data_IF_036955590834
#
_entry.id   IF_036955590834
#
_cell.length_a   1.000
_cell.length_b   1.000
_cell.length_c   1.000
_cell.angle_alpha   90.00
_cell.angle_beta   90.00
_cell.angle_gamma   90.00
#
_symmetry.space_group_name_H-M   'P 1'
#
loop_
_entity.id
_entity.type
_entity.pdbx_description
1 polymer ?
#
# COMPACT_ATOMS: atom_id res chain seq x y z
N UNK A 1 -30.80 -28.14 -35.66
CA UNK A 1 -31.01 -27.30 -34.76
C UNK A 1 -29.39 -27.23 -33.96
N UNK A 2 -29.40 -25.91 -34.04
CA UNK A 2 -27.90 -25.55 -33.04
C UNK A 2 -28.53 -25.88 -31.82
N UNK A 3 -27.23 -26.73 -31.06
CA UNK A 3 -26.84 -27.08 -29.83
C UNK A 3 -26.50 -25.48 -28.97
N UNK A 4 -27.21 -24.80 -28.55
CA UNK A 4 -26.76 -23.79 -27.60
C UNK A 4 -25.75 -24.80 -26.42
N UNK A 5 -24.21 -23.83 -26.59
CA UNK A 5 -23.19 -23.83 -25.50
C UNK A 5 -23.83 -24.09 -24.29
N UNK A 6 -23.48 -24.98 -23.48
CA UNK A 6 -23.72 -25.39 -22.36
C UNK A 6 -22.85 -23.81 -21.18
N UNK A 7 -23.80 -23.54 -20.43
CA UNK A 7 -23.48 -22.37 -19.72
C UNK A 7 -22.56 -22.57 -18.56
N UNK A 8 -21.15 -21.23 -18.98
CA UNK A 8 -20.19 -21.43 -18.23
C UNK A 8 -20.91 -21.95 -16.74
N UNK A 9 -20.10 -22.45 -16.33
CA UNK A 9 -20.19 -23.21 -14.94
C UNK A 9 -20.04 -21.62 -13.54
N UNK A 10 -21.01 -21.30 -12.71
CA UNK A 10 -20.95 -20.44 -12.04
C UNK A 10 -18.90 -20.25 -11.71
N UNK A 11 -18.98 -19.40 -11.69
CA UNK A 11 -17.58 -18.49 -10.84
C UNK A 11 -17.09 -19.01 -9.04
N UNK A 12 -16.94 -19.60 -8.79
CA UNK A 12 -16.90 -20.10 -7.74
C UNK A 12 -15.93 -19.32 -7.04
N UNK A 13 -16.40 -18.46 -5.86
CA UNK A 13 -15.70 -17.62 -5.17
C UNK A 13 -15.32 -18.37 -3.38
N UNK A 14 -13.98 -18.03 -2.95
CA UNK A 14 -13.84 -18.77 -1.81
C UNK A 14 -13.13 -17.24 -1.10
N UNK A 15 -13.86 -16.90 0.14
CA UNK A 15 -13.65 -16.21 1.46
C UNK A 15 -12.49 -16.62 2.57
N UNK A 16 -11.17 -16.25 2.55
CA UNK A 16 -10.89 -16.82 4.01
C UNK A 16 -10.46 -15.46 4.86
N UNK A 17 -11.33 -15.16 5.68
CA UNK A 17 -11.86 -14.40 7.01
C UNK A 17 -11.18 -15.19 8.11
N UNK A 18 -10.14 -15.26 8.54
CA UNK A 18 -9.76 -16.26 9.60
C UNK A 18 -8.50 -15.54 10.21
N UNK A 19 -9.24 -15.23 11.93
CA UNK A 19 -8.04 -15.34 12.26
C UNK A 19 -6.83 -16.08 12.68
N UNK A 20 -7.23 -17.08 12.70
CA UNK A 20 -6.55 -18.13 12.46
C UNK A 20 -5.76 -18.25 11.23
N UNK A 21 -4.60 -17.85 10.49
CA UNK A 21 -4.17 -18.30 9.25
C UNK A 21 -3.63 -19.51 9.31
N UNK A 22 -3.40 -20.48 10.11
CA UNK A 22 -3.17 -21.96 10.25
C UNK A 22 -4.45 -23.03 10.62
N UNK A 23 -5.24 -22.25 10.89
CA UNK A 23 -6.29 -22.76 10.89
C UNK A 23 -6.88 -23.07 9.26
N UNK A 24 -6.84 -21.96 8.59
CA UNK A 24 -7.36 -21.02 6.97
C UNK A 24 -6.17 -22.23 5.96
N UNK A 25 -5.11 -22.45 6.27
CA UNK A 25 -4.51 -23.43 5.75
C UNK A 25 -4.34 -24.38 5.87
N UNK A 26 -4.83 -24.96 6.97
CA UNK A 26 -5.08 -26.37 7.45
C UNK A 26 -6.28 -26.80 6.75
N UNK A 27 -7.53 -25.98 6.91
CA UNK A 27 -8.95 -26.36 6.04
C UNK A 27 -8.66 -26.39 4.43
N UNK A 28 -7.76 -25.70 3.69
CA UNK A 28 -7.11 -25.11 2.43
C UNK A 28 -6.65 -26.56 2.11
N UNK A 29 -5.77 -27.21 2.82
CA UNK A 29 -4.86 -28.41 2.81
C UNK A 29 -5.71 -29.64 2.63
N UNK A 30 -6.91 -29.79 3.50
CA UNK A 30 -8.01 -30.52 3.20
C UNK A 30 -8.81 -30.70 2.43
N UNK A 31 -9.04 -29.76 1.29
CA UNK A 31 -10.19 -29.62 0.32
C UNK A 31 -9.69 -30.50 -0.77
N UNK A 32 -10.46 -31.24 -1.13
CA UNK A 32 -10.38 -31.59 -2.73
C UNK A 32 -9.83 -30.91 -3.77
N UNK A 33 -9.02 -31.26 -4.25
CA UNK A 33 -8.40 -30.73 -5.56
C UNK A 33 -9.31 -30.21 -6.46
N UNK A 34 -9.76 -30.99 -6.56
CA UNK A 34 -11.40 -30.45 -7.54
C UNK A 34 -11.97 -29.24 -7.52
N UNK A 35 -12.60 -29.51 -6.07
CA UNK A 35 -12.68 -28.29 -5.64
C UNK A 35 -11.58 -26.62 -5.68
N UNK A 36 -10.34 -26.80 -5.26
CA UNK A 36 -9.67 -25.96 -5.18
C UNK A 36 -9.28 -25.36 -6.72
N UNK A 37 -9.42 -26.27 -7.64
CA UNK A 37 -9.27 -26.01 -8.96
C UNK A 37 -10.39 -24.92 -9.82
N UNK A 38 -11.72 -25.54 -9.15
CA UNK A 38 -12.96 -24.73 -9.37
C UNK A 38 -12.89 -23.45 -9.38
N UNK A 39 -12.18 -23.05 -8.67
CA UNK A 39 -12.35 -21.84 -7.39
C UNK A 39 -11.76 -20.85 -8.66
N UNK A 40 -12.40 -19.53 -8.62
CA UNK A 40 -11.88 -18.55 -9.78
C UNK A 40 -11.06 -17.14 -8.81
N UNK A 41 -12.18 -16.69 -8.51
CA UNK A 41 -11.80 -15.45 -7.15
C UNK A 41 -11.19 -15.99 -5.39
N UNK A 42 -10.24 -15.37 -4.81
CA UNK A 42 -9.69 -15.78 -3.82
C UNK A 42 -9.93 -14.35 -2.89
N UNK A 43 -10.47 -14.45 -1.98
CA UNK A 43 -10.71 -13.20 -0.88
C UNK A 43 -9.95 -13.63 0.36
N UNK A 44 -8.90 -12.85 0.37
CA UNK A 44 -8.27 -13.06 1.81
C UNK A 44 -8.53 -11.61 2.74
N UNK A 45 -9.20 -11.58 3.74
CA UNK A 45 -9.46 -10.53 4.36
C UNK A 45 -8.78 -10.95 6.19
N UNK A 46 -7.95 -10.06 6.05
CA UNK A 46 -7.26 -9.79 7.27
C UNK A 46 -7.73 -8.86 8.57
N UNK A 47 -7.90 -9.77 9.25
CA UNK A 47 -8.79 -9.60 10.49
C UNK A 47 -8.06 -8.22 11.44
N UNK A 48 -8.64 -7.69 12.29
CA UNK A 48 -7.60 -6.91 13.47
C UNK A 48 -6.98 -7.79 14.37
N UNK A 49 -7.45 -9.00 14.56
CA UNK A 49 -6.23 -9.51 15.09
C UNK A 49 -5.04 -9.79 14.75
N UNK A 50 -5.25 -10.72 13.50
CA UNK A 50 -3.91 -10.85 12.33
C UNK A 50 -3.29 -9.20 12.53
N UNK A 51 -3.62 -8.07 12.98
CA UNK A 51 -2.76 -7.17 12.71
C UNK A 51 -2.16 -6.81 13.90
N UNK A 52 -3.14 -6.84 14.84
CA UNK A 52 -2.37 -6.78 16.68
C UNK A 52 -1.51 -7.75 16.32
N UNK A 53 -1.00 -9.40 15.97
CA UNK A 53 -0.30 -9.86 16.30
C UNK A 53 0.54 -10.28 15.13
N UNK A 54 0.37 -9.67 14.16
CA UNK A 54 1.31 -9.69 12.98
C UNK A 54 3.38 -9.97 13.22
N UNK A 55 3.32 -9.94 13.85
CA UNK A 55 4.90 -9.65 14.31
C UNK A 55 5.38 -10.46 15.38
N UNK A 56 4.20 -11.43 15.65
CA UNK A 56 4.12 -12.20 16.85
C UNK A 56 4.16 -11.62 18.34
N UNK A 57 4.10 -10.34 18.52
CA UNK A 57 3.91 -9.92 19.53
C UNK A 57 2.45 -8.75 19.23
N UNK A 58 1.50 -8.30 20.74
CA UNK A 58 0.71 -7.76 20.41
C UNK A 58 1.57 -5.94 19.91
N UNK A 59 0.73 -5.04 19.09
CA UNK A 59 0.89 -3.86 18.97
C UNK A 59 1.62 -2.67 20.22
N UNK A 60 2.65 -2.33 19.90
CA UNK A 60 3.12 -1.33 20.82
C UNK A 60 1.85 -0.33 20.77
N UNK A 61 1.66 -0.20 22.16
CA UNK A 61 0.61 0.51 22.66
C UNK A 61 -0.71 0.21 23.11
N UNK A 62 -0.96 -1.36 22.85
CA UNK A 62 -2.22 -1.89 22.74
C UNK A 62 -2.63 -1.46 24.72
N UNK A 63 -1.74 -1.80 25.66
CA UNK A 63 -2.54 -1.40 26.92
C UNK A 63 -2.97 0.38 27.19
N UNK A 64 -2.57 0.52 26.60
CA UNK A 64 -3.13 2.03 26.62
C UNK A 64 -4.76 2.14 25.86
N UNK A 65 -4.82 1.49 25.28
CA UNK A 65 -5.99 1.50 24.39
C UNK A 65 -6.96 0.47 25.49
N UNK A 66 -6.57 -0.45 25.60
CA UNK A 66 -7.55 -1.76 25.86
C UNK A 66 -7.35 -2.01 27.42
N UNK A 67 -8.20 -2.59 27.89
CA UNK A 67 -8.09 -3.00 29.30
C UNK A 67 -7.34 -4.61 29.47
N UNK A 68 -6.86 -4.66 30.71
CA UNK A 68 -6.25 -5.89 31.00
C UNK A 68 -7.49 -7.30 30.68
N UNK A 69 -8.76 -6.99 30.86
CA UNK A 69 -10.31 -7.77 30.74
C UNK A 69 -10.30 -7.78 28.64
N UNK A 70 -10.23 -6.74 28.88
CA UNK A 70 -9.98 -6.48 26.76
C UNK A 70 -9.10 -7.39 26.20
N UNK A 71 -7.70 -7.48 27.12
CA UNK A 71 -6.59 -7.69 26.33
C UNK A 71 -6.60 -9.25 26.88
N UNK A 72 -7.48 -9.50 27.76
CA UNK A 72 -7.52 -11.14 28.04
C UNK A 72 -8.67 -11.35 27.24
N UNK A 73 -9.81 -10.80 26.82
CA UNK A 73 -10.77 -10.96 25.93
C UNK A 73 -10.18 -11.18 24.92
N UNK A 74 -9.37 -10.22 23.84
CA UNK A 74 -8.68 -10.48 23.10
C UNK A 74 -7.96 -11.76 22.59
N UNK A 75 -7.35 -12.13 23.62
CA UNK A 75 -5.93 -13.35 23.95
C UNK A 75 -7.00 -14.19 23.94
N UNK A 76 -8.42 -14.61 24.19
CA UNK A 76 -9.34 -15.67 24.45
C UNK A 76 -10.11 -15.92 23.15
N UNK A 77 -10.47 -15.26 22.64
CA UNK A 77 -11.12 -14.61 20.98
C UNK A 77 -10.29 -14.85 19.96
N UNK A 78 -9.07 -14.76 20.53
CA UNK A 78 -7.91 -14.78 19.08
C UNK A 78 -7.12 -15.33 20.14
N UNK A 79 -6.98 -16.29 20.44
CA UNK A 79 -5.71 -16.33 20.95
C UNK A 79 -4.66 -16.02 20.50
N UNK A 80 -3.46 -15.21 20.68
CA UNK A 80 -2.24 -15.04 20.00
C UNK A 80 -1.16 -16.72 20.09
N UNK A 81 -0.46 -16.58 19.03
CA UNK A 81 0.51 -17.53 18.79
C UNK A 81 1.30 -18.10 19.96
N UNK A 82 0.96 -17.53 21.49
CA UNK A 82 1.35 -17.99 22.54
C UNK A 82 0.86 -18.43 23.65
N UNK A 83 -0.09 -20.17 23.83
CA UNK A 83 -0.44 -20.81 24.25
C UNK A 83 -0.14 -22.05 23.90
N UNK A 84 -1.10 -22.72 22.67
CA UNK A 84 -0.19 -23.22 22.36
C UNK A 84 1.13 -23.85 22.47
N UNK A 85 1.65 -24.71 22.52
CA UNK A 85 3.03 -25.37 22.42
C UNK A 85 3.12 -26.10 20.60
N UNK A 86 1.90 -26.05 20.45
CA UNK A 86 1.90 -26.13 18.68
C UNK A 86 2.15 -24.45 17.50
N UNK A 87 1.91 -23.69 18.27
CA UNK A 87 2.34 -22.77 17.19
C UNK A 87 3.08 -22.61 16.59
N UNK A 88 3.78 -22.84 15.31
CA UNK A 88 4.68 -23.15 14.50
C UNK A 88 5.36 -21.32 13.75
N UNK A 89 4.46 -20.28 13.83
CA UNK A 89 4.79 -19.37 12.99
C UNK A 89 4.25 -18.28 13.45
N UNK A 90 4.95 -16.68 13.84
CA UNK A 90 3.75 -15.43 13.75
C UNK A 90 2.81 -15.19 12.63
N UNK A 91 2.20 -14.62 12.98
CA UNK A 91 1.15 -14.30 11.35
C UNK A 91 1.33 -13.82 9.95
N UNK A 92 2.56 -13.31 10.42
CA UNK A 92 3.31 -12.69 8.87
C UNK A 92 4.00 -14.40 8.19
N UNK A 93 4.51 -14.92 9.12
CA UNK A 93 5.14 -15.93 8.19
C UNK A 93 3.64 -17.48 8.32
N UNK A 94 3.14 -17.46 8.38
CA UNK A 94 1.52 -18.41 8.12
C UNK A 94 0.49 -17.35 7.46
N UNK A 95 0.83 -16.17 6.96
CA UNK A 95 -0.05 -15.74 5.52
C UNK A 95 1.09 -15.82 4.52
N UNK A 96 2.75 -15.69 4.87
CA UNK A 96 3.27 -16.44 3.79
C UNK A 96 3.15 -18.01 3.12
N UNK A 97 2.82 -18.75 4.44
CA UNK A 97 2.73 -20.13 3.99
C UNK A 97 1.47 -20.24 3.19
N UNK A 98 0.01 -19.73 3.42
CA UNK A 98 -0.97 -19.47 3.32
C UNK A 98 -0.46 -19.16 1.55
N UNK A 99 0.10 -17.93 1.29
CA UNK A 99 0.01 -17.34 0.02
C UNK A 99 0.69 -18.72 -0.86
N UNK A 100 1.87 -19.34 -0.33
CA UNK A 100 2.31 -20.51 -0.66
C UNK A 100 1.88 -21.74 -1.42
N UNK A 101 0.85 -21.70 -0.25
CA UNK A 101 -0.19 -23.14 -0.80
C UNK A 101 -1.10 -22.45 -1.91
N UNK A 102 -1.20 -21.52 -1.75
CA UNK A 102 -2.24 -20.91 -3.04
C UNK A 102 -1.43 -20.98 -4.48
N UNK A 103 -0.09 -19.98 -4.41
CA UNK A 103 0.63 -20.47 -5.35
C UNK A 103 0.99 -21.59 -5.92
N UNK A 104 0.52 -22.79 -5.32
CA UNK A 104 1.46 -24.14 -5.69
C UNK A 104 0.04 -25.00 -5.89
N UNK A 105 -1.32 -24.77 -5.70
CA UNK A 105 -2.49 -25.62 -5.66
C UNK A 105 -3.68 -24.92 -6.51
N UNK A 106 -3.60 -23.70 -6.88
CA UNK A 106 -4.31 -23.26 -8.00
C UNK A 106 -3.69 -22.99 -9.00
N UNK A 107 -4.56 -22.30 -9.91
CA UNK A 107 -4.16 -22.21 -11.18
C UNK A 107 -4.03 -20.79 -11.19
N UNK A 108 -2.91 -20.32 -11.32
CA UNK A 108 -2.70 -18.59 -11.10
C UNK A 108 -3.69 -18.06 -12.34
N UNK A 109 -3.07 -18.39 -13.17
CA UNK A 109 -3.70 -17.66 -15.00
C UNK A 109 -5.14 -17.58 -14.78
N UNK A 110 -6.03 -18.03 -13.94
CA UNK A 110 -7.14 -18.26 -14.12
C UNK A 110 -7.64 -17.65 -12.32
N UNK A 111 -6.94 -17.02 -11.81
CA UNK A 111 -7.10 -17.02 -10.26
C UNK A 111 -7.06 -15.38 -10.11
N UNK A 112 -8.19 -14.31 -9.37
CA UNK A 112 -8.11 -13.21 -8.99
C UNK A 112 -8.27 -13.47 -7.56
N UNK A 113 -6.91 -13.07 -7.17
CA UNK A 113 -6.66 -12.91 -5.87
C UNK A 113 -6.65 -11.52 -4.82
N UNK A 114 -7.57 -11.89 -4.20
CA UNK A 114 -8.20 -10.04 -3.57
C UNK A 114 -6.85 -9.77 -2.32
N UNK A 115 -6.49 -9.65 -1.10
CA UNK A 115 -6.12 -9.41 0.15
C UNK A 115 -6.93 -8.25 0.56
N UNK A 116 -7.49 -8.12 1.61
CA UNK A 116 -7.63 -7.22 2.20
C UNK A 116 -7.15 -6.88 3.68
N UNK A 117 -6.08 -6.22 3.26
CA UNK A 117 -5.51 -5.62 4.98
C UNK A 117 -5.88 -4.24 5.51
N UNK A 118 -7.06 -3.64 4.95
CA UNK A 118 -7.71 -2.18 5.23
C UNK A 118 -8.36 -2.79 6.15
N UNK A 119 -9.22 -3.85 6.12
CA UNK A 119 -10.65 -4.23 7.11
C UNK A 119 -9.87 -4.17 8.61
N UNK A 120 -8.50 -4.60 8.66
CA UNK A 120 -8.20 -4.94 10.21
C UNK A 120 -7.70 -4.03 10.58
N UNK A 121 -6.93 -2.86 9.69
CA UNK A 121 -6.72 -1.11 9.94
C UNK A 121 -7.73 -0.88 10.78
N UNK A 122 -8.64 -0.53 9.76
CA UNK A 122 -9.72 -0.06 9.86
C UNK A 122 -10.71 -0.30 11.82
N UNK A 123 -10.68 -1.46 11.93
CA UNK A 123 -11.50 -1.90 12.91
C UNK A 123 -10.51 -1.40 14.15
N UNK A 124 -8.83 -1.43 13.96
CA UNK A 124 -7.75 -1.12 15.03
C UNK A 124 -7.77 0.60 15.60
N UNK A 125 -8.57 1.24 14.21
CA UNK A 125 -8.68 2.95 14.31
C UNK A 125 -9.82 2.93 14.77
N UNK A 126 -10.93 2.22 14.59
CA UNK A 126 -11.97 2.53 15.00
C UNK A 126 -12.24 2.48 16.46
N UNK A 127 -11.31 1.27 17.44
CA UNK A 127 -11.25 1.11 18.26
C UNK A 127 -10.64 2.15 19.14
N UNK A 128 -9.37 2.68 18.34
CA UNK A 128 -8.45 3.67 18.55
C UNK A 128 -9.15 5.08 19.13
N UNK A 129 -10.14 5.33 17.92
CA UNK A 129 -10.84 6.38 18.08
C UNK A 129 -11.51 6.95 19.31
N UNK A 130 -11.75 5.75 20.05
CA UNK A 130 -12.68 5.80 20.97
C UNK A 130 -11.87 5.91 22.25
N UNK A 131 -10.93 5.46 21.94
CA UNK A 131 -9.69 5.76 23.29
C UNK A 131 -8.62 6.81 23.16
N UNK A 132 -8.43 7.37 21.28
CA UNK A 132 -6.97 7.89 21.29
C UNK A 132 -7.01 9.69 21.53
N UNK A 133 -8.14 10.21 21.84
CA UNK A 133 -7.87 11.55 22.04
C UNK A 133 -6.91 11.55 23.38
N UNK A 134 -7.05 10.79 24.21
CA UNK A 134 -6.28 10.85 25.42
C UNK A 134 -4.76 10.59 25.40
N UNK A 135 -4.33 9.93 23.80
CA UNK A 135 -2.88 10.12 23.93
C UNK A 135 -1.84 11.11 22.93
N UNK A 136 -0.35 10.95 23.55
CA UNK A 136 0.33 11.86 23.05
C UNK A 136 0.43 12.06 21.07
N UNK A 137 1.28 12.93 20.52
CA UNK A 137 1.00 12.95 19.45
C UNK A 137 1.85 11.75 18.93
N UNK A 138 3.19 11.27 19.55
CA UNK A 138 4.28 10.41 19.58
C UNK A 138 3.24 8.78 19.79
N UNK A 139 2.33 9.04 20.29
CA UNK A 139 1.75 7.41 20.31
C UNK A 139 0.87 7.34 18.80
N UNK A 140 0.47 8.13 18.09
CA UNK A 140 -0.57 8.42 16.66
C UNK A 140 0.25 7.70 15.88
N UNK A 141 2.04 8.47 16.07
CA UNK A 141 2.68 8.35 15.06
C UNK A 141 3.52 6.91 15.04
N UNK A 142 3.23 6.52 16.62
CA UNK A 142 3.83 4.74 16.32
C UNK A 142 2.91 3.90 15.99
N UNK A 143 1.57 4.09 15.87
CA UNK A 143 0.03 3.43 15.95
C UNK A 143 0.24 3.38 14.46
N UNK A 144 0.62 4.65 13.61
CA UNK A 144 0.82 4.42 11.99
C UNK A 144 2.08 3.86 11.31
N UNK A 145 3.18 4.06 12.06
CA UNK A 145 4.25 3.31 11.77
C UNK A 145 3.97 1.84 11.90
N UNK A 146 3.24 1.33 12.71
CA UNK A 146 2.90 -0.41 13.10
C UNK A 146 2.04 -0.67 11.60
N UNK A 147 0.98 -0.28 11.23
CA UNK A 147 -0.01 -0.60 10.31
C UNK A 147 0.93 0.17 9.30
N UNK A 148 1.31 1.08 9.09
CA UNK A 148 2.61 1.35 8.13
C UNK A 148 3.27 -0.15 7.35
N UNK A 149 3.96 -0.86 8.35
CA UNK A 149 4.88 -1.93 8.32
C UNK A 149 3.93 -2.72 8.15
N UNK A 150 3.20 -3.35 8.48
CA UNK A 150 1.92 -4.88 8.40
C UNK A 150 1.48 -4.38 6.80
N UNK A 151 1.29 -3.43 6.60
CA UNK A 151 1.06 -3.40 4.77
C UNK A 151 2.07 -2.80 4.18
N UNK A 152 3.51 -3.03 4.54
CA UNK A 152 4.99 -3.11 3.50
C UNK A 152 5.06 -4.17 4.01
N UNK A 153 5.02 -5.17 4.93
CA UNK A 153 5.18 -6.93 5.11
C UNK A 153 4.26 -7.60 3.95
N UNK A 154 2.59 -7.18 4.46
CA UNK A 154 1.82 -7.99 3.00
C UNK A 154 2.21 -7.77 2.01
N UNK A 155 2.74 -6.59 1.51
CA UNK A 155 3.22 -6.35 0.10
C UNK A 155 4.84 -6.74 -0.06
N UNK A 156 5.29 -7.39 0.55
CA UNK A 156 6.54 -7.81 0.65
C UNK A 156 6.35 -9.39 0.42
N UNK A 157 5.56 -10.13 1.46
CA UNK A 157 4.97 -11.51 1.88
C UNK A 157 4.14 -11.89 -0.35
N UNK A 158 3.64 -10.81 -0.70
CA UNK A 158 2.87 -10.72 -1.71
C UNK A 158 3.64 -11.13 -2.88
N UNK A 159 4.93 -10.60 -2.84
CA UNK A 159 5.79 -10.23 -4.12
C UNK A 159 7.18 -11.25 -3.99
N UNK A 160 7.40 -12.00 -2.79
CA UNK A 160 8.20 -13.07 -2.57
C UNK A 160 7.30 -14.29 -3.00
N UNK A 161 6.38 -13.90 -2.71
CA UNK A 161 5.68 -15.64 -3.33
C UNK A 161 5.60 -15.70 -4.79
N UNK A 162 4.80 -14.66 -5.21
CA UNK A 162 4.67 -14.39 -6.45
C UNK A 162 5.48 -13.77 -7.73
N UNK A 163 6.70 -13.69 -7.16
CA UNK A 163 7.69 -12.96 -8.16
C UNK A 163 7.52 -14.18 -8.86
N UNK A 164 7.67 -13.60 -10.52
CA UNK A 164 8.01 -14.35 -11.78
C UNK A 164 6.94 -15.10 -12.20
N UNK A 165 5.55 -15.45 -11.09
CA UNK A 165 4.53 -15.74 -11.20
C UNK A 165 3.32 -15.28 -12.18
N UNK A 166 2.57 -15.57 -12.60
CA UNK A 166 1.54 -15.04 -13.62
C UNK A 166 -0.01 -15.03 -12.84
N UNK A 167 -0.22 -14.65 -12.45
CA UNK A 167 -1.69 -13.96 -11.57
C UNK A 167 -2.90 -13.61 -12.70
N UNK A 168 -3.93 -13.96 -12.74
CA UNK A 168 -4.60 -13.42 -13.67
C UNK A 168 -5.45 -11.92 -13.06
N UNK A 169 -5.33 -11.49 -11.95
CA UNK A 169 -5.77 -10.62 -10.98
C UNK A 169 -5.18 -10.39 -9.72
N UNK A 170 -4.32 -9.22 -9.41
CA UNK A 170 -4.17 -9.12 -8.04
C UNK A 170 -4.48 -8.10 -7.56
N UNK A 171 -5.45 -7.97 -6.32
CA UNK A 171 -6.02 -7.13 -5.43
C UNK A 171 -5.62 -6.86 -4.26
N UNK A 172 -4.88 -5.57 -3.91
CA UNK A 172 -4.47 -5.50 -2.46
C UNK A 172 -5.64 -4.14 -1.74
N UNK A 173 -5.95 -4.76 -0.77
CA UNK A 173 -6.82 -3.43 0.02
C UNK A 173 -6.42 -2.62 1.16
N UNK A 174 -5.74 -1.59 1.25
CA UNK A 174 -5.63 -1.08 2.65
C UNK A 174 -6.82 0.30 2.36
N UNK A 175 -5.99 0.65 4.12
CA UNK A 175 -7.61 1.52 4.44
C UNK A 175 -6.64 2.62 5.04
N UNK A 176 -6.49 3.46 5.27
CA UNK A 176 -5.62 4.75 5.77
C UNK A 176 -6.74 5.80 6.09
N UNK A 177 -7.28 6.05 7.55
CA UNK A 177 -8.41 7.55 7.72
C UNK A 177 -7.24 8.62 7.50
N UNK A 178 -7.99 9.52 7.10
CA UNK A 178 -7.23 10.68 6.81
C UNK A 178 -7.40 11.82 7.68
N UNK A 179 -8.60 11.23 8.81
CA UNK A 179 -8.96 12.35 10.22
C UNK A 179 -9.91 13.04 9.92
N UNK A 180 -11.26 13.02 10.52
CA UNK A 180 -11.58 14.24 11.01
C UNK A 180 -13.29 14.55 10.32
N UNK A 181 -13.92 13.83 9.29
CA UNK A 181 -15.33 13.64 8.47
C UNK A 181 -15.94 12.18 8.53
N UNK A 182 -17.06 12.06 9.06
CA UNK A 182 -17.44 10.83 8.63
C UNK A 182 -17.40 10.87 7.38
N UNK A 183 -17.39 9.08 6.45
CA UNK A 183 -17.70 8.96 5.04
C UNK A 183 -18.78 9.01 4.58
N UNK A 184 -19.75 9.96 3.91
CA UNK A 184 -20.70 9.66 2.98
C UNK A 184 -20.06 9.56 2.05
N UNK A 185 -18.50 9.36 1.90
CA UNK A 185 -17.81 9.18 0.40
C UNK A 185 -16.82 8.12 0.77
N UNK A 186 -17.38 6.67 0.76
CA UNK A 186 -16.27 5.39 0.75
C UNK A 186 -15.94 5.42 -0.83
N UNK A 187 -14.60 6.60 -0.84
CA UNK A 187 -13.84 6.65 -2.21
C UNK A 187 -12.79 5.37 -2.06
N UNK A 188 -13.74 3.90 -2.38
CA UNK A 188 -12.46 2.99 -2.77
C UNK A 188 -12.33 2.80 -4.10
N UNK A 189 -11.45 4.03 -4.34
CA UNK A 189 -10.78 3.98 -6.26
C UNK A 189 -10.01 2.60 -5.87
N UNK A 190 -11.08 1.39 -6.42
CA UNK A 190 -10.17 0.18 -6.43
C UNK A 190 -9.84 0.14 -7.85
N UNK A 191 -8.38 0.49 -8.02
CA UNK A 191 -7.40 1.08 -8.74
C UNK A 191 -6.90 -1.03 -8.83
N UNK A 192 -7.45 -1.29 -9.77
CA UNK A 192 -6.97 -2.89 -10.67
C UNK A 192 -5.60 -2.25 -11.67
N UNK A 193 -4.83 -2.12 -11.09
CA UNK A 193 -4.09 -1.44 -11.73
C UNK A 193 -2.88 -2.82 -12.00
N UNK A 194 -2.75 -3.56 -13.59
CA UNK A 194 -1.91 -4.31 -13.80
C UNK A 194 -0.57 -3.86 -14.56
N UNK A 195 0.42 -4.43 -13.98
CA UNK A 195 1.79 -3.94 -14.57
C UNK A 195 2.26 -5.00 -15.60
N UNK A 196 3.10 -4.19 -16.59
CA UNK A 196 3.71 -5.30 -17.75
C UNK A 196 4.74 -6.33 -16.75
N UNK A 197 4.81 -7.73 -17.18
CA UNK A 197 4.77 -9.04 -17.25
C UNK A 197 6.76 -8.71 -16.71
N UNK A 198 6.81 -9.26 -15.83
CA UNK A 198 8.53 -9.65 -15.67
C UNK A 198 9.05 -10.02 -16.99
N UNK A 199 8.58 -10.60 -18.00
CA UNK A 199 9.16 -11.04 -18.99
C UNK A 199 9.57 -9.89 -20.26
N UNK A 200 9.06 -8.72 -20.03
CA UNK A 200 9.52 -7.46 -20.62
C UNK A 200 10.88 -6.45 -19.82
N UNK A 201 11.50 -7.01 -19.57
CA UNK A 201 13.08 -6.74 -19.21
C UNK A 201 13.22 -5.62 -20.29
N UNK A 202 13.61 -4.01 -19.74
CA UNK A 202 13.88 -2.88 -20.33
C UNK A 202 13.36 -2.64 -21.03
N UNK A 203 11.50 -2.13 -20.89
CA UNK A 203 10.72 -1.05 -20.98
C UNK A 203 11.25 -0.27 -20.44
N UNK A 204 11.57 1.04 -21.48
CA UNK A 204 12.18 2.53 -20.99
C UNK A 204 11.22 2.62 -20.05
N UNK A 205 11.46 3.65 -19.27
CA UNK A 205 10.44 4.19 -17.97
C UNK A 205 9.43 5.15 -18.96
N UNK A 206 9.59 5.73 -19.59
CA UNK A 206 9.01 6.63 -20.31
C UNK A 206 7.58 5.91 -21.07
N UNK A 207 7.91 4.50 -21.01
CA UNK A 207 6.99 3.72 -21.60
C UNK A 207 6.79 2.64 -20.77
N UNK A 208 6.57 2.85 -19.78
CA UNK A 208 5.93 2.16 -18.53
C UNK A 208 4.74 2.64 -18.50
N UNK A 209 3.57 1.32 -18.01
CA UNK A 209 1.97 1.60 -18.91
C UNK A 209 1.40 0.87 -17.60
N UNK A 210 0.34 0.44 -17.24
CA UNK A 210 -0.42 0.30 -16.48
C UNK A 210 -1.57 0.15 -17.04
N UNK A 211 -2.50 -1.07 -17.03
CA UNK A 211 -3.76 -0.67 -17.10
C UNK A 211 -5.02 -0.72 -15.80
N UNK A 212 -5.87 0.48 -16.05
CA UNK A 212 -6.74 0.96 -15.23
C UNK A 212 -7.76 -0.40 -15.35
N UNK A 213 -8.38 -0.90 -14.47
CA UNK A 213 -9.54 -1.97 -15.15
C UNK A 213 -10.82 -1.30 -14.36
N UNK A 214 -11.72 -0.56 -15.04
CA UNK A 214 -13.05 0.01 -14.35
C UNK A 214 -14.19 -1.42 -14.80
N UNK A 215 -14.84 -2.15 -14.12
CA UNK A 215 -15.65 -3.05 -14.80
C UNK A 215 -15.27 -3.74 -15.82
N UNK A 216 -16.11 -3.42 -16.79
CA UNK A 216 -15.66 -4.07 -18.12
C UNK A 216 -14.53 -3.32 -19.21
N UNK A 217 -13.83 -2.56 -18.55
CA UNK A 217 -13.48 -0.91 -19.42
C UNK A 217 -11.97 -1.14 -18.84
N UNK A 218 -11.26 -1.95 -20.10
CA UNK A 218 -9.72 -1.58 -19.13
C UNK A 218 -8.94 -0.57 -20.00
N UNK A 219 -8.36 0.14 -19.74
CA UNK A 219 -7.84 1.62 -20.12
C UNK A 219 -6.42 1.56 -19.80
N UNK A 220 -5.72 0.81 -21.13
CA UNK A 220 -4.07 1.67 -21.07
C UNK A 220 -3.50 2.94 -20.93
N UNK A 221 -2.83 3.57 -20.02
CA UNK A 221 -2.32 4.58 -19.76
C UNK A 221 -0.69 4.22 -19.00
N UNK A 222 -0.11 5.52 -19.33
CA UNK A 222 1.46 5.40 -18.81
C UNK A 222 0.99 5.34 -17.26
N UNK A 223 2.16 4.79 -16.28
CA UNK A 223 1.56 4.60 -15.04
C UNK A 223 2.07 5.97 -14.66
N UNK A 224 3.21 7.03 -14.74
CA UNK A 224 3.11 8.49 -14.19
C UNK A 224 1.68 9.08 -14.48
N UNK A 225 0.73 8.85 -15.86
CA UNK A 225 -0.72 9.36 -16.30
C UNK A 225 -1.06 8.62 -14.95
N UNK A 226 -1.54 7.66 -14.71
CA UNK A 226 -2.29 7.09 -13.47
C UNK A 226 -1.93 7.67 -12.33
N UNK A 227 -0.90 7.72 -11.86
CA UNK A 227 -0.50 8.26 -10.42
C UNK A 227 -0.62 9.58 -10.70
N UNK A 228 -0.79 10.69 -11.56
CA UNK A 228 -1.01 11.83 -11.91
C UNK A 228 -2.57 12.18 -12.05
N UNK A 229 -3.69 11.31 -12.23
CA UNK A 229 -4.80 11.66 -12.29
C UNK A 229 -5.32 11.03 -10.91
N UNK A 230 -4.84 10.36 -10.07
CA UNK A 230 -5.37 9.93 -8.67
C UNK A 230 -4.83 11.31 -7.87
N UNK A 231 -3.27 11.67 -8.04
CA UNK A 231 -2.91 13.04 -7.24
C UNK A 231 -4.12 13.95 -7.63
N UNK A 232 -4.07 14.42 -8.65
CA UNK A 232 -5.52 15.25 -9.47
C UNK A 232 -6.94 15.27 -8.73
N UNK A 233 -6.92 14.09 -8.41
CA UNK A 233 -8.19 13.86 -7.57
C UNK A 233 -8.10 14.04 -5.86
N UNK A 234 -6.92 13.97 -5.58
CA UNK A 234 -6.58 13.89 -4.27
C UNK A 234 -6.13 15.58 -3.72
N UNK A 235 -5.64 15.96 -5.08
CA UNK A 235 -4.82 17.67 -4.27
C UNK A 235 -5.62 17.94 -3.44
N UNK A 236 -6.92 18.06 -4.63
CA UNK A 236 -8.05 19.44 -3.73
C UNK A 236 -8.51 18.87 -2.06
N UNK A 237 -8.32 17.82 -1.97
CA UNK A 237 -8.54 17.23 -0.48
C UNK A 237 -7.98 17.74 0.50
N UNK A 238 -6.18 17.42 -0.07
CA UNK A 238 -5.20 17.91 0.67
C UNK A 238 -4.67 19.61 0.90
N UNK A 239 -5.36 20.10 -0.21
CA UNK A 239 -5.58 21.73 -0.38
C UNK A 239 -6.70 22.30 0.62
N UNK A 240 -7.85 21.86 0.64
CA UNK A 240 -8.75 22.50 1.41
C UNK A 240 -8.76 22.71 2.68
N UNK A 241 -8.20 21.38 3.47
CA UNK A 241 -8.03 21.31 4.98
C UNK A 241 -7.18 22.05 5.42
N UNK A 242 -6.61 23.37 4.83
CA UNK A 242 -5.67 24.41 5.65
C UNK A 242 -6.65 25.56 5.16
N UNK A 243 -7.26 26.00 4.62
CA UNK A 243 -7.59 26.96 4.10
C UNK A 243 -8.49 27.97 5.22
N UNK A 244 -8.73 27.89 6.23
CA UNK A 244 -9.48 28.99 7.07
C UNK A 244 -8.47 30.34 8.07
N UNK A 245 -7.26 30.35 7.46
CA UNK A 245 -6.15 31.30 7.72
C UNK A 245 -5.58 31.68 6.56
N UNK A 246 -5.74 32.92 6.59
CA UNK A 246 -4.62 33.85 5.38
C UNK A 246 -3.35 32.96 4.85
N UNK A 247 -3.05 32.27 5.89
CA UNK A 247 -1.47 31.87 5.07
C UNK A 247 -2.37 30.39 4.47
N UNK A 248 -2.16 30.33 3.10
CA UNK A 248 -2.18 29.26 2.38
C UNK A 248 -1.14 28.81 2.19
N UNK A 249 -0.86 27.22 2.94
CA UNK A 249 0.15 26.88 3.12
C UNK A 249 0.53 26.42 1.77
N UNK A 250 1.99 26.18 1.37
CA UNK A 250 2.47 26.47 0.11
C UNK A 250 2.85 24.82 -0.31
N UNK A 251 2.63 24.07 -1.26
CA UNK A 251 2.91 22.72 -0.98
C UNK A 251 4.51 21.99 -1.36
N UNK A 252 4.46 21.45 -0.41
CA UNK A 252 6.32 21.03 -0.14
C UNK A 252 6.25 19.59 -0.46
N UNK A 253 6.27 18.89 -1.80
CA UNK A 253 6.50 17.62 -1.73
C UNK A 253 7.76 17.15 -1.69
N UNK A 254 7.90 15.82 -0.91
CA UNK A 254 8.96 14.97 -1.30
C UNK A 254 8.84 13.97 -2.03
N UNK A 255 9.25 13.44 -3.48
CA UNK A 255 9.10 12.77 -4.45
C UNK A 255 10.53 11.71 -3.94
N UNK A 256 10.11 10.64 -3.45
CA UNK A 256 10.69 9.48 -2.90
C UNK A 256 10.74 8.31 -4.16
N UNK A 257 11.77 7.93 -4.71
CA UNK A 257 11.82 7.32 -5.62
C UNK A 257 11.79 8.39 -7.18
N UNK A 258 11.80 9.29 -6.85
CA UNK A 258 12.09 10.33 -7.89
C UNK A 258 13.38 9.97 -9.37
N UNK A 259 12.58 9.32 -10.71
CA UNK A 259 13.84 9.37 -11.17
C UNK A 259 14.25 10.66 -12.73
N UNK A 260 13.73 10.22 -13.89
CA UNK A 260 13.57 10.88 -14.86
C UNK A 260 12.62 12.11 -14.37
N UNK A 261 11.86 12.41 -13.68
CA UNK A 261 11.07 13.63 -13.51
C UNK A 261 9.98 13.48 -13.69
N UNK A 262 9.26 12.22 -14.58
CA UNK A 262 7.73 12.44 -15.09
C UNK A 262 6.73 12.68 -14.08
N UNK A 263 6.51 12.29 -12.81
CA UNK A 263 5.47 12.04 -11.61
C UNK A 263 5.92 13.49 -11.38
N UNK A 264 7.13 14.55 -10.83
CA UNK A 264 6.81 16.39 -10.49
C UNK A 264 6.44 16.83 -11.89
N UNK A 265 6.50 16.39 -12.81
CA UNK A 265 5.98 17.24 -14.57
C UNK A 265 4.53 16.80 -14.21
N UNK A 266 3.87 16.28 -13.88
CA UNK A 266 2.51 15.67 -13.31
C UNK A 266 1.55 16.24 -12.51
N UNK A 267 2.58 16.38 -11.43
CA UNK A 267 2.24 17.06 -10.17
C UNK A 267 2.10 18.78 -11.05
N UNK A 268 3.08 19.10 -11.65
CA UNK A 268 3.47 20.78 -11.99
C UNK A 268 2.09 20.65 -13.37
N UNK A 269 1.50 19.93 -14.04
CA UNK A 269 0.43 19.99 -14.77
C UNK A 269 -0.91 20.12 -14.28
N UNK A 270 -0.40 19.34 -13.13
CA UNK A 270 -2.50 18.99 -11.80
C UNK A 270 -2.43 20.24 -11.80
N UNK A 271 -1.49 20.77 -11.47
CA UNK A 271 -1.52 21.85 -10.14
C UNK A 271 -1.67 23.20 -11.61
N UNK A 272 -1.30 23.44 -12.18
CA UNK A 272 -1.49 24.13 -13.21
C UNK A 272 -2.64 24.64 -13.88
N UNK A 273 -3.23 23.02 -13.85
CA UNK A 273 -4.47 23.21 -14.64
C UNK A 273 -5.82 23.56 -13.51
N UNK A 274 -5.19 23.44 -12.04
CA UNK A 274 -6.09 24.42 -11.11
C UNK A 274 -6.58 25.44 -11.06
N UNK A 275 -5.67 26.55 -12.14
CA UNK A 275 -5.52 28.03 -11.61
C UNK A 275 -4.10 28.69 -11.24
N UNK A 276 -3.96 30.06 -12.07
CA UNK A 276 -3.07 30.51 -11.78
C UNK A 276 -2.51 31.18 -10.04
N UNK A 277 -3.15 30.66 -8.98
CA UNK A 277 -2.87 30.95 -8.01
C UNK A 277 -2.35 30.07 -7.74
N UNK A 278 -1.82 28.31 -7.84
CA UNK A 278 -1.63 27.33 -7.37
C UNK A 278 0.03 27.14 -8.04
N UNK A 279 -0.10 27.82 -9.49
CA UNK A 279 1.66 26.92 -9.65
C UNK A 279 2.05 28.10 -8.92
N UNK A 280 1.72 29.41 -8.52
CA UNK A 280 3.04 30.07 -7.35
C UNK A 280 3.58 29.10 -5.98
N UNK A 281 2.21 28.39 -5.96
CA UNK A 281 2.18 27.47 -4.51
C UNK A 281 3.61 26.43 -4.40
N UNK A 282 3.34 25.95 -5.50
CA UNK A 282 4.58 24.69 -5.85
C UNK A 282 5.62 25.50 -5.43
N UNK A 283 6.39 25.89 -4.09
CA UNK A 283 7.76 26.49 -3.75
C UNK A 283 9.06 25.65 -3.26
N UNK A 284 8.91 24.07 -2.94
CA UNK A 284 9.50 23.06 -3.13
C UNK A 284 9.46 21.92 -3.30
N UNK A 285 10.14 21.10 -3.95
CA UNK A 285 9.59 19.94 -4.67
C UNK A 285 10.56 19.30 -4.95
N UNK A 286 11.54 18.26 -3.73
CA UNK A 286 12.40 17.77 -3.78
C UNK A 286 12.28 16.34 -4.38
N UNK A 287 13.46 15.56 -5.39
CA UNK A 287 13.17 14.53 -4.88
C UNK A 287 14.50 13.92 -4.50
N UNK A 288 14.23 12.51 -3.80
CA UNK A 288 15.23 11.63 -2.99
C UNK A 288 14.72 10.26 -3.51
N UNK A 289 15.98 9.42 -4.08
CA UNK A 289 16.42 8.59 -4.89
C UNK A 289 17.24 7.70 -3.80
N UNK A 290 16.61 6.30 -3.90
CA UNK A 290 18.22 4.99 -3.70
C UNK A 290 19.15 5.55 -4.31
N UNK A 291 20.33 4.86 -4.34
CA UNK A 291 22.07 5.30 -4.66
C UNK A 291 22.61 5.30 -6.37
N UNK A 292 21.62 5.24 -6.72
CA UNK A 292 21.86 5.47 -8.53
C UNK A 292 22.21 6.69 -8.89
N UNK A 293 23.48 6.81 -9.13
CA UNK A 293 23.61 8.47 -9.64
C UNK A 293 23.28 8.75 -11.02
N UNK A 294 22.73 7.54 -11.94
CA UNK A 294 22.20 7.68 -13.30
C UNK A 294 20.79 8.07 -13.10
N UNK A 295 20.13 8.33 -11.76
CA UNK A 295 18.49 8.67 -11.53
C UNK A 295 18.80 10.30 -11.38
N UNK A 296 19.72 11.07 -11.14
CA UNK A 296 19.74 12.47 -10.94
C UNK A 296 20.12 12.82 -12.42
N UNK A 297 20.94 12.19 -13.22
CA UNK A 297 21.47 12.52 -14.31
C UNK A 297 20.54 12.00 -15.40
N UNK A 298 19.59 11.12 -15.37
CA UNK A 298 18.09 11.12 -16.55
C UNK A 298 17.16 12.33 -15.96
N UNK A 299 16.96 12.09 -14.97
CA UNK A 299 16.44 13.78 -14.03
C UNK A 299 16.68 15.23 -15.08
N UNK A 300 18.09 15.18 -14.82
CA UNK A 300 18.64 16.63 -15.45
C UNK A 300 19.08 16.61 -16.88
N UNK A 301 18.81 15.45 -17.67
CA UNK A 301 18.77 15.44 -19.03
C UNK A 301 17.62 14.86 -19.41
N UNK A 302 16.91 14.16 -18.82
CA UNK A 302 15.24 14.56 -19.49
C UNK A 302 13.92 15.70 -19.07
N UNK A 303 14.47 15.93 -18.29
CA UNK A 303 13.30 17.37 -17.50
C UNK A 303 14.62 17.97 -16.69
N UNK A 304 15.47 19.30 -17.24
CA UNK A 304 16.20 19.96 -16.70
C UNK A 304 15.60 21.24 -15.89
N UNK A 305 16.27 20.81 -14.09
CA UNK A 305 15.81 21.94 -13.64
C UNK A 305 14.23 21.47 -13.14
N UNK A 306 13.74 20.37 -13.53
CA UNK A 306 12.29 19.48 -12.91
C UNK A 306 12.78 19.28 -11.30
N UNK A 307 13.62 19.51 -10.60
CA UNK A 307 13.72 19.74 -9.06
C UNK A 307 14.35 20.57 -8.52
N UNK A 308 14.01 20.92 -7.49
CA UNK A 308 14.23 22.53 -6.50
C UNK A 308 15.58 22.13 -5.68
N UNK A 309 15.64 20.77 -5.62
CA UNK A 309 16.77 20.19 -4.87
C UNK A 309 16.80 18.40 -5.28
N UNK A 310 17.71 17.77 -5.64
CA UNK A 310 17.43 16.63 -6.04
C UNK A 310 18.39 15.46 -5.12
N UNK A 311 18.67 14.43 -4.01
CA UNK A 311 18.97 14.07 -3.32
C UNK A 311 19.23 12.68 -3.77
N UNK A 312 20.55 11.69 -3.86
CA UNK A 312 20.57 10.72 -3.95
C UNK A 312 21.14 10.22 -2.94
N UNK A 313 20.75 9.07 -2.58
CA UNK A 313 21.19 7.99 -0.92
C UNK A 313 20.22 7.38 -0.52
N UNK A 314 20.59 6.81 0.45
CA UNK A 314 19.78 5.47 1.05
C UNK A 314 19.11 5.91 2.03
N UNK A 315 17.70 5.70 2.00
CA UNK A 315 16.82 6.10 3.00
C UNK A 315 16.92 5.16 4.44
N UNK A 316 17.05 4.05 3.90
CA UNK A 316 17.88 3.20 5.39
C UNK A 316 18.55 3.50 5.87
N UNK A 317 19.81 4.23 5.49
CA UNK A 317 20.63 4.99 5.86
C UNK A 317 20.71 6.07 7.10
N UNK A 318 19.89 7.05 6.56
CA UNK A 318 19.01 7.76 7.03
C UNK A 318 18.04 7.51 8.37
N UNK A 319 17.57 6.67 8.34
CA UNK A 319 16.61 6.18 9.84
C UNK A 319 17.74 5.68 10.74
N UNK A 320 18.71 5.45 10.21
CA UNK A 320 19.79 4.93 11.17
C UNK A 320 20.94 5.50 11.39
N UNK A 321 21.33 6.54 11.49
CA UNK A 321 22.41 7.41 11.18
C UNK A 321 22.01 8.97 11.17
N UNK A 322 22.30 9.80 12.15
CA UNK A 322 22.60 11.60 11.51
C UNK A 322 23.10 11.45 10.55
N UNK A 323 22.67 12.84 9.50
CA UNK A 323 22.87 12.84 8.03
C UNK A 323 24.76 13.56 8.37
N UNK A 324 25.42 13.05 7.62
CA UNK A 324 26.89 14.05 7.37
C UNK A 324 26.81 14.76 6.26
N UNK A 325 26.25 14.55 5.24
CA UNK A 325 26.02 15.93 4.84
C UNK A 325 24.54 16.95 4.61
N UNK A 326 25.55 18.22 5.13
CA UNK A 326 24.59 19.64 5.62
C UNK A 326 23.54 19.56 4.46
N UNK A 327 23.71 19.64 3.15
CA UNK A 327 22.66 19.46 2.22
C UNK A 327 21.10 18.61 2.01
N UNK A 328 21.36 17.15 2.79
CA UNK A 328 20.93 16.37 3.27
C UNK A 328 20.03 16.37 4.43
N UNK A 329 20.67 17.47 5.19
CA UNK A 329 20.16 17.83 6.50
C UNK A 329 19.07 18.96 6.48
N UNK A 330 19.41 20.09 5.54
CA UNK A 330 18.82 21.21 5.13
C UNK A 330 17.41 20.47 4.55
N UNK A 331 16.77 19.33 3.60
CA UNK A 331 16.15 18.84 3.04
C UNK A 331 15.20 18.45 3.48
N UNK A 332 15.31 18.10 4.77
CA UNK A 332 14.40 17.24 5.94
C UNK A 332 13.80 18.07 7.00
N UNK A 333 14.44 19.43 7.03
CA UNK A 333 14.20 20.60 7.63
C UNK A 333 12.98 21.43 7.08
N UNK A 334 12.70 21.17 5.89
CA UNK A 334 11.59 21.46 4.89
C UNK A 334 10.79 21.66 5.76
N UNK A 335 9.79 20.81 6.18
CA UNK A 335 8.56 20.46 6.80
C UNK A 335 7.86 20.26 5.72
N UNK A 336 7.88 18.77 4.65
CA UNK A 336 7.02 18.41 3.67
C UNK A 336 5.97 18.52 4.17
N UNK A 337 4.54 19.24 3.31
CA UNK A 337 3.30 18.43 3.35
C UNK A 337 3.12 17.46 2.92
N UNK A 338 3.56 16.84 1.65
CA UNK A 338 3.08 16.19 0.63
C UNK A 338 4.08 15.04 0.63
N UNK A 339 4.04 13.25 1.01
CA UNK A 339 4.99 12.66 0.58
C UNK A 339 4.41 11.95 -0.62
N UNK A 340 5.35 11.75 -1.95
CA UNK A 340 4.71 10.45 -2.96
C UNK A 340 5.64 9.79 -3.02
N UNK A 341 5.34 8.40 -3.27
CA UNK A 341 6.13 7.57 -3.44
C UNK A 341 5.40 6.19 -4.73
N UNK A 342 6.40 6.52 -5.78
CA UNK A 342 6.44 5.80 -7.13
C UNK A 342 7.27 4.86 -7.12
N UNK A 343 6.63 3.20 -6.43
CA UNK A 343 7.73 2.09 -6.60
C UNK A 343 8.96 2.09 -6.09
N UNK A 344 9.66 2.95 -5.08
CA UNK A 344 10.77 3.33 -4.29
C UNK A 344 10.73 2.49 -2.88
N UNK A 345 9.21 2.32 -2.43
CA UNK A 345 9.37 1.12 -1.88
C UNK A 345 9.10 -0.25 -1.90
N UNK A 346 8.33 0.07 -3.03
CA UNK A 346 7.91 -2.03 -3.61
C UNK A 346 9.27 -2.58 -3.89
N UNK A 347 10.29 -1.86 -4.07
CA UNK A 347 11.52 -2.27 -4.76
C UNK A 347 12.82 -2.65 -3.60
N UNK A 348 12.37 -2.40 -2.48
CA UNK A 348 13.01 -3.33 -1.39
C UNK A 348 14.51 -2.93 -1.65
N UNK A 349 15.21 -1.97 -1.94
CA UNK A 349 16.80 -1.83 -2.52
C UNK A 349 16.88 -0.90 -1.20
#
# INVERSE_FOLDING_TARGET
MATHPQGASPATSLTIRDSDLDHALSTLRTTPVAELCAIRTLHIILTESNLLHWHGSLWPGSHVVFDEDDLDEFARLYPAPASSSTAISPPSEAFRALLRFVAESFDLGELDLEVNAGDAAWSLFEDMAAGAYGGGRDEVDQNWRFVYKFYLDVGRALAEVFEGRELRVLGVKTSIWDGMEKPAVTAQVKLNMRFPQGDEKGVPQDDEWCELVEGDTITRMRLAQAMASLLREQLPLVLHDKSDGEDKAKLRVLDLGAVNGMFREEIRSAVCGHGDGLTRRINDHRGLRHPFPEAKASSDRDRPGMYNAYVVADITEYINAPLSDPTEATLFLQGFNVLASISALAFGI
#
